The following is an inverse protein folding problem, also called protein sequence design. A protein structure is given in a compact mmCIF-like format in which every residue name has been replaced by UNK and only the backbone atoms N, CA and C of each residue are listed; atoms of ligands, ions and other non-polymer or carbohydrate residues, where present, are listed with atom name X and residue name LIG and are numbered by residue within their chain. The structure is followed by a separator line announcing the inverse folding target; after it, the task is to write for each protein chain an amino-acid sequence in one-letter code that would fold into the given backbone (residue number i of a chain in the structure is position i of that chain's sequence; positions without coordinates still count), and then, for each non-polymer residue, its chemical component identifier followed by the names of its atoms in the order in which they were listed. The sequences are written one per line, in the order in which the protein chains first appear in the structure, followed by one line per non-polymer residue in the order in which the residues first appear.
data_IF_652286982168
#
_entry.id   IF_652286982168
#
_cell.length_a   1.000
_cell.length_b   1.000
_cell.length_c   1.000
_cell.angle_alpha   90.00
_cell.angle_beta   90.00
_cell.angle_gamma   90.00
#
_symmetry.space_group_name_H-M   'P 1'
#
loop_
_entity.id
_entity.type
_entity.pdbx_description
1 polymer ?
#
# COMPACT_ATOMS: atom_id res chain seq x y z
N UNK A 1 -10.99 -25.28 -11.23
CA UNK A 1 -10.60 -23.55 -10.75
C UNK A 1 -11.87 -23.35 -9.58
N UNK A 2 -11.25 -22.78 -8.39
CA UNK A 2 -11.75 -22.92 -7.11
C UNK A 2 -12.63 -21.04 -7.08
N UNK A 3 -13.67 -21.50 -6.50
CA UNK A 3 -14.44 -20.24 -6.43
C UNK A 3 -13.97 -18.81 -5.50
N UNK A 4 -12.58 -19.02 -5.10
CA UNK A 4 -12.27 -18.18 -4.71
C UNK A 4 -11.80 -17.17 -6.33
N UNK A 5 -10.71 -17.59 -6.63
CA UNK A 5 -10.02 -17.64 -7.82
C UNK A 5 -11.06 -17.10 -8.73
N UNK A 6 -12.23 -17.48 -9.13
CA UNK A 6 -13.54 -17.39 -10.26
C UNK A 6 -13.76 -16.04 -9.68
N UNK A 7 -14.21 -15.26 -8.44
CA UNK A 7 -14.67 -14.31 -7.47
C UNK A 7 -14.12 -12.80 -7.84
N UNK A 8 -12.07 -13.52 -7.78
CA UNK A 8 -11.27 -12.82 -8.10
C UNK A 8 -10.89 -12.41 -9.50
N UNK A 9 -11.47 -13.10 -10.41
CA UNK A 9 -11.45 -12.56 -12.08
C UNK A 9 -12.87 -11.94 -12.47
N UNK A 10 -13.95 -12.04 -11.36
CA UNK A 10 -14.85 -11.33 -11.72
C UNK A 10 -14.88 -9.96 -11.28
N UNK A 11 -13.90 -9.53 -9.91
CA UNK A 11 -14.24 -8.69 -9.87
C UNK A 11 -13.14 -7.70 -10.41
N UNK A 12 -11.83 -8.56 -11.11
CA UNK A 12 -11.35 -7.56 -11.79
C UNK A 12 -11.66 -7.47 -12.83
N UNK A 13 -12.59 -8.35 -13.63
CA UNK A 13 -13.09 -7.62 -14.92
C UNK A 13 -14.29 -6.66 -14.75
N UNK A 14 -14.91 -6.51 -13.84
CA UNK A 14 -15.87 -5.63 -13.36
C UNK A 14 -15.54 -4.05 -13.44
N UNK A 15 -14.06 -4.42 -12.29
CA UNK A 15 -13.34 -3.13 -12.32
C UNK A 15 -12.56 -2.30 -13.36
N UNK A 16 -12.34 -3.57 -14.49
CA UNK A 16 -11.89 -2.95 -16.23
C UNK A 16 -13.28 -2.09 -16.74
N UNK A 17 -14.62 -3.19 -16.49
CA UNK A 17 -15.78 -2.64 -17.10
C UNK A 17 -15.80 -1.09 -16.79
N UNK A 18 -15.71 -1.01 -15.49
CA UNK A 18 -15.83 0.86 -14.70
C UNK A 18 -15.40 2.00 -15.37
N UNK A 19 -14.10 1.09 -15.65
CA UNK A 19 -12.71 2.09 -16.25
C UNK A 19 -13.53 2.09 -17.86
N UNK A 20 -14.01 1.68 -18.41
CA UNK A 20 -14.18 1.97 -20.05
C UNK A 20 -13.78 0.77 -20.96
N UNK A 21 -13.09 -0.47 -20.31
CA UNK A 21 -12.48 -1.24 -21.10
C UNK A 21 -13.57 -2.22 -21.45
N UNK A 22 -13.75 -2.23 -22.76
CA UNK A 22 -14.67 -3.16 -23.23
C UNK A 22 -13.97 -4.95 -23.66
N UNK A 23 -12.80 -4.91 -24.37
CA UNK A 23 -11.88 -6.32 -24.94
C UNK A 23 -10.91 -6.52 -23.89
N UNK A 24 -10.54 -7.78 -23.54
CA UNK A 24 -8.75 -8.15 -23.52
C UNK A 24 -8.46 -9.19 -24.20
N UNK A 25 -7.57 -9.12 -24.95
CA UNK A 25 -7.14 -10.27 -25.70
C UNK A 25 -6.45 -10.92 -24.98
N UNK A 26 -5.90 -11.03 -23.72
CA UNK A 26 -4.96 -11.62 -23.18
C UNK A 26 -5.55 -11.91 -21.14
N UNK A 27 -5.89 -12.29 -21.06
CA UNK A 27 -5.77 -12.38 -19.69
C UNK A 27 -4.74 -13.33 -18.62
N UNK A 28 -3.48 -12.54 -18.49
CA UNK A 28 -2.59 -12.62 -17.63
C UNK A 28 -2.83 -12.34 -16.59
N UNK A 29 -3.79 -13.25 -15.74
CA UNK A 29 -4.01 -13.37 -14.44
C UNK A 29 -3.25 -13.57 -13.34
N UNK A 30 -1.80 -13.55 -13.18
CA UNK A 30 -0.77 -13.46 -12.10
C UNK A 30 -1.86 -13.72 -11.05
N UNK A 31 -2.29 -14.41 -10.53
CA UNK A 31 -2.70 -14.45 -9.30
C UNK A 31 -1.94 -14.47 -8.19
N UNK A 32 -0.65 -13.34 -8.09
CA UNK A 32 0.10 -13.77 -6.83
C UNK A 32 -0.81 -13.05 -4.86
N UNK A 33 -1.31 -14.55 -4.94
CA UNK A 33 -1.37 -13.80 -3.54
C UNK A 33 -0.78 -15.20 -2.46
N UNK A 34 0.12 -15.61 -3.04
CA UNK A 34 1.54 -16.40 -2.34
C UNK A 34 2.35 -15.40 -1.78
N UNK A 35 2.12 -15.01 -0.57
CA UNK A 35 3.25 -14.28 0.41
C UNK A 35 3.29 -15.73 0.52
N UNK A 36 4.79 -16.38 -0.10
CA UNK A 36 4.84 -17.62 0.79
C UNK A 36 5.49 -17.46 2.04
N UNK A 37 5.49 -16.95 2.69
CA UNK A 37 6.07 -16.71 4.21
C UNK A 37 4.84 -16.40 4.84
N UNK A 38 5.09 -17.35 6.26
CA UNK A 38 4.21 -16.87 7.39
C UNK A 38 4.46 -15.05 7.83
N UNK A 39 3.32 -14.16 7.58
CA UNK A 39 3.47 -13.10 8.03
C UNK A 39 2.74 -13.27 9.17
N UNK A 40 3.38 -12.18 10.64
CA UNK A 40 2.83 -12.18 11.75
C UNK A 40 1.13 -11.66 11.55
N UNK A 41 0.41 -12.07 12.50
CA UNK A 41 -1.31 -11.60 13.14
C UNK A 41 -1.04 -10.38 13.64
N UNK A 42 -0.38 -9.72 14.80
CA UNK A 42 0.26 -8.96 15.34
C UNK A 42 0.47 -7.70 14.25
N UNK A 43 -0.21 -6.31 14.15
CA UNK A 43 0.37 -5.11 13.49
C UNK A 43 1.68 -4.59 13.84
N UNK A 44 2.21 -5.16 15.03
CA UNK A 44 3.39 -4.40 15.94
C UNK A 44 4.49 -5.39 15.18
N UNK A 45 4.09 -6.06 14.96
CA UNK A 45 5.28 -7.64 14.69
C UNK A 45 5.35 -7.29 12.98
N UNK A 46 4.30 -7.34 12.65
CA UNK A 46 4.44 -6.96 10.98
C UNK A 46 4.96 -5.87 10.48
N UNK A 47 4.84 -4.62 11.47
CA UNK A 47 5.57 -3.34 11.37
C UNK A 47 6.70 -3.59 11.96
N UNK A 48 7.37 -4.47 12.56
CA UNK A 48 9.23 -5.00 12.47
C UNK A 48 9.52 -6.23 11.53
N UNK A 49 8.48 -6.71 10.87
CA UNK A 49 9.08 -7.15 9.58
C UNK A 49 9.32 -6.38 8.68
N UNK A 50 8.56 -5.39 8.47
CA UNK A 50 8.42 -4.20 7.62
C UNK A 50 9.58 -3.82 7.74
N UNK A 51 10.07 -3.13 8.93
CA UNK A 51 11.10 -2.25 9.31
C UNK A 51 12.73 -2.87 8.52
N UNK A 52 12.67 -4.55 9.14
CA UNK A 52 13.41 -5.10 8.75
C UNK A 52 13.88 -6.04 7.07
N UNK A 53 12.81 -5.36 6.37
CA UNK A 53 12.88 -5.82 5.38
C UNK A 53 13.46 -5.94 3.97
N UNK A 54 13.77 -6.91 3.10
CA UNK A 54 14.83 -6.69 2.16
C UNK A 54 14.47 -7.39 0.54
N UNK A 55 13.10 -7.49 0.79
CA UNK A 55 12.16 -8.25 -0.57
C UNK A 55 12.69 -7.34 -1.60
N UNK A 56 13.32 -6.59 -1.85
CA UNK A 56 12.93 -5.79 -3.26
C UNK A 56 14.01 -4.55 -3.20
N UNK A 57 14.56 -3.86 -4.33
CA UNK A 57 15.76 -3.35 -4.28
C UNK A 57 15.94 -1.59 -3.79
N UNK A 58 14.41 -1.68 -3.41
CA UNK A 58 14.17 -0.02 -2.63
C UNK A 58 14.63 -0.55 -1.27
N UNK A 59 14.65 -1.04 -0.73
CA UNK A 59 15.32 -1.46 0.35
C UNK A 59 16.77 -1.33 0.41
N UNK A 60 17.41 -0.84 -0.62
CA UNK A 60 19.14 -1.03 -0.62
C UNK A 60 19.24 0.92 -0.28
N UNK A 61 18.20 1.53 -0.81
CA UNK A 61 18.08 3.05 -1.00
C UNK A 61 17.34 3.79 -0.50
N UNK A 62 16.33 3.73 0.01
CA UNK A 62 15.74 4.23 1.33
C UNK A 62 16.25 4.41 2.79
N UNK A 63 15.86 5.41 3.14
CA UNK A 63 16.57 6.20 4.60
C UNK A 63 15.27 5.30 6.04
N UNK A 64 14.32 5.27 5.70
CA UNK A 64 13.24 4.45 6.49
C UNK A 64 12.02 3.87 5.65
N UNK A 65 11.65 3.21 6.32
CA UNK A 65 10.28 2.74 5.98
C UNK A 65 8.82 2.96 6.78
N UNK A 66 8.06 3.24 5.94
CA UNK A 66 6.80 3.72 6.32
C UNK A 66 6.06 2.83 6.33
N UNK A 67 5.61 2.50 7.91
CA UNK A 67 4.64 0.92 7.60
C UNK A 67 3.26 1.63 7.62
N UNK A 68 2.91 2.52 8.13
CA UNK A 68 1.60 2.99 8.65
C UNK A 68 1.36 4.19 9.72
N UNK A 69 0.13 5.03 9.64
CA UNK A 69 0.32 5.62 10.34
C UNK A 69 -1.64 6.22 11.06
N UNK A 70 -1.96 6.36 12.26
CA UNK A 70 -3.01 7.05 12.69
C UNK A 70 -3.85 5.65 13.44
N UNK A 71 -5.27 5.05 13.47
CA UNK A 71 -6.02 4.77 14.31
C UNK A 71 -6.23 3.35 13.36
N UNK A 72 -5.48 2.79 14.55
CA UNK A 72 -5.95 0.73 13.75
C UNK A 72 -7.47 0.13 13.67
N UNK A 73 -8.70 0.91 14.61
CA UNK A 73 -9.63 0.90 14.62
C UNK A 73 -10.25 1.91 13.68
N UNK A 74 -9.86 2.61 12.58
CA UNK A 74 -10.43 3.43 11.76
C UNK A 74 -11.10 2.70 10.47
N UNK A 75 -11.98 3.08 10.29
CA UNK A 75 -13.26 3.15 9.46
C UNK A 75 -13.05 3.62 8.17
N UNK A 76 -11.73 4.56 7.91
CA UNK A 76 -11.47 4.93 6.79
C UNK A 76 -9.42 4.61 6.80
N UNK A 77 -9.70 4.14 5.62
CA UNK A 77 -8.42 3.53 5.23
C UNK A 77 -7.69 4.69 4.12
N UNK A 78 -7.04 5.38 4.01
CA UNK A 78 -6.27 5.84 3.11
C UNK A 78 -4.66 4.93 2.94
N UNK A 79 -4.93 4.56 1.34
CA UNK A 79 -3.86 4.11 0.24
C UNK A 79 -3.31 5.18 -0.44
N UNK A 80 -1.85 5.16 -0.10
CA UNK A 80 -0.96 6.21 -1.31
C UNK A 80 -0.22 4.82 -2.09
N UNK A 81 0.48 5.47 -3.31
CA UNK A 81 1.25 4.60 -3.92
C UNK A 81 2.66 4.08 -3.00
N UNK A 82 3.45 5.26 -2.84
CA UNK A 82 4.69 4.90 -2.50
C UNK A 82 4.80 6.38 -1.73
N UNK A 83 5.89 6.32 -0.48
CA UNK A 83 6.48 7.31 0.04
C UNK A 83 6.93 8.70 -0.74
N UNK A 84 6.66 9.66 -0.30
CA UNK A 84 7.23 10.96 -1.21
C UNK A 84 8.61 10.86 -0.79
N UNK A 85 9.78 11.88 -1.14
CA UNK A 85 10.84 12.17 -0.82
C UNK A 85 11.14 12.94 0.65
N UNK A 86 10.24 13.62 1.02
CA UNK A 86 10.03 14.28 2.37
C UNK A 86 9.91 13.10 3.43
N UNK A 87 8.79 12.24 3.57
CA UNK A 87 8.35 11.67 4.20
C UNK A 87 9.39 10.19 4.66
N UNK A 88 10.06 9.95 3.16
CA UNK A 88 11.60 9.13 3.10
C UNK A 88 12.49 9.55 4.43
N UNK A 89 12.65 10.85 3.84
CA UNK A 89 13.61 11.77 4.39
C UNK A 89 13.75 11.68 6.21
N UNK A 90 12.50 12.47 6.44
CA UNK A 90 12.17 12.33 7.87
C UNK A 90 11.46 11.30 8.65
N UNK A 91 11.00 10.19 7.81
CA UNK A 91 10.47 8.83 8.37
C UNK A 91 9.01 8.94 9.24
N UNK A 92 8.21 9.96 8.39
CA UNK A 92 6.82 10.34 9.03
C UNK A 92 6.05 10.80 7.88
N UNK A 93 4.83 10.39 8.35
CA UNK A 93 3.65 10.49 7.33
C UNK A 93 3.61 12.08 7.32
N UNK A 94 2.61 12.63 6.20
CA UNK A 94 2.02 14.32 5.86
C UNK A 94 3.08 15.13 6.77
N UNK A 95 4.27 14.81 5.46
CA UNK A 95 5.10 15.70 5.48
C UNK A 95 5.19 16.21 4.17
N UNK A 96 5.93 17.06 3.69
CA UNK A 96 6.01 18.10 2.96
C UNK A 96 4.59 18.33 1.86
N UNK A 97 4.50 18.54 0.64
CA UNK A 97 3.59 19.12 0.03
C UNK A 97 2.46 18.42 0.05
N UNK A 98 2.70 17.34 -0.79
CA UNK A 98 1.81 15.99 -0.75
C UNK A 98 1.27 15.54 0.58
N UNK A 99 1.58 15.46 1.38
CA UNK A 99 1.60 15.13 2.88
C UNK A 99 0.77 15.86 3.56
N UNK A 100 1.05 17.38 3.81
CA UNK A 100 0.48 18.46 4.02
C UNK A 100 -1.00 18.77 3.13
N UNK A 101 -1.20 18.43 1.53
CA UNK A 101 -2.12 18.47 0.96
C UNK A 101 -3.20 17.03 1.46
N UNK A 102 -2.84 16.05 1.63
CA UNK A 102 -3.76 15.08 2.65
C UNK A 102 -4.67 15.30 3.94
N UNK A 103 -3.20 16.10 4.76
CA UNK A 103 -3.63 16.29 6.03
C UNK A 103 -4.93 17.20 5.94
N UNK A 104 -4.46 18.35 5.63
CA UNK A 104 -5.87 19.69 4.78
C UNK A 104 -7.18 19.22 4.60
N UNK A 105 -7.11 17.86 3.38
CA UNK A 105 -8.06 17.38 2.70
C UNK A 105 -9.04 16.79 3.86
N UNK A 106 -8.29 15.77 4.93
CA UNK A 106 -8.23 14.75 5.87
C UNK A 106 -9.69 16.23 6.86
N UNK A 107 -8.72 16.94 7.44
CA UNK A 107 -9.35 17.23 8.85
C UNK A 107 -10.17 19.07 7.76
N UNK A 108 -10.00 19.39 6.94
CA UNK A 108 -10.93 20.26 6.19
C UNK A 108 -11.83 19.93 5.79
N UNK A 109 -11.53 18.55 4.72
CA UNK A 109 -12.81 18.02 3.77
C UNK A 109 -13.96 16.95 4.75
N UNK A 110 -13.05 15.90 5.69
CA UNK A 110 -13.91 15.07 6.19
C UNK A 110 -14.47 15.55 7.26
N UNK A 111 -13.18 16.90 8.52
CA UNK A 111 -13.79 17.19 9.62
C UNK A 111 -13.34 16.23 10.59
N UNK A 112 -12.24 15.40 10.50
CA UNK A 112 -11.30 13.93 11.29
C UNK A 112 -10.19 14.24 11.39
N UNK A 113 -9.92 14.06 12.55
CA UNK A 113 -8.31 14.33 13.18
C UNK A 113 -7.49 13.35 11.96
N UNK A 114 -6.50 13.64 10.72
CA UNK A 114 -5.88 12.50 10.55
C UNK A 114 -4.99 11.45 11.63
N UNK A 115 -5.26 11.54 12.56
CA UNK A 115 -4.64 10.82 13.57
C UNK A 115 -6.23 9.21 13.86
N UNK A 116 -7.28 9.82 13.17
CA UNK A 116 -8.19 9.27 13.45
C UNK A 116 -8.25 7.98 12.25
N UNK A 117 -8.00 8.39 11.10
CA UNK A 117 -7.98 7.73 10.01
C UNK A 117 -6.81 6.51 9.95
N UNK A 118 -6.69 5.78 9.38
CA UNK A 118 -5.08 4.95 8.78
C UNK A 118 -5.05 4.95 7.92
N UNK A 119 -3.76 5.73 7.47
CA UNK A 119 -2.78 6.08 6.17
C UNK A 119 -1.71 4.88 5.73
N UNK A 120 -1.44 4.32 5.11
CA UNK A 120 -0.69 3.27 4.80
C UNK A 120 -0.10 4.07 3.09
N UNK A 121 0.92 3.07 3.07
CA UNK A 121 1.35 3.12 1.40
C UNK A 121 1.01 1.79 0.78
N UNK A 122 0.62 1.46 -0.38
CA UNK A 122 1.10 0.19 -1.27
C UNK A 122 2.72 -0.04 -1.41
N UNK A 123 3.50 0.68 -1.42
CA UNK A 123 4.77 0.23 -1.36
C UNK A 123 5.52 1.21 0.39
N UNK A 124 6.18 0.30 0.92
CA UNK A 124 6.52 0.49 2.24
C UNK A 124 7.75 1.19 2.74
N UNK A 125 8.45 1.39 0.97
CA UNK A 125 9.68 2.09 1.04
C UNK A 125 9.77 2.55 -0.18
N UNK A 126 10.60 4.09 -0.05
CA UNK A 126 11.19 4.83 -1.24
C UNK A 126 12.69 4.77 -1.72
N UNK A 127 12.96 4.17 -2.54
CA UNK A 127 14.13 3.88 -3.37
C UNK A 127 15.17 5.61 -3.78
N UNK A 128 16.14 5.72 -4.37
CA UNK A 128 16.60 6.74 -5.32
C UNK A 128 15.63 6.71 -6.74
N UNK A 129 15.01 5.68 -7.34
CA UNK A 129 14.22 5.54 -8.37
C UNK A 129 12.67 5.32 -7.59
N UNK A 130 11.81 5.74 -8.80
CA UNK A 130 10.27 5.61 -8.67
C UNK A 130 9.81 3.88 -8.57
N UNK A 131 9.09 3.44 -7.88
CA UNK A 131 8.82 1.72 -7.27
C UNK A 131 7.87 1.18 -9.09
N UNK A 132 8.56 0.32 -9.05
CA UNK A 132 8.27 -0.24 -10.11
C UNK A 132 6.61 -1.50 -9.50
N UNK A 133 6.46 -2.14 -10.67
CA UNK A 133 5.12 -2.63 -10.50
C UNK A 133 5.47 -4.76 -9.47
N UNK A 134 6.89 -4.86 -9.73
CA UNK A 134 7.33 -5.45 -8.87
C UNK A 134 7.72 -5.44 -7.53
N UNK A 135 7.73 -3.85 -7.55
CA UNK A 135 8.54 -3.29 -6.38
C UNK A 135 6.39 -3.83 -5.76
N UNK A 136 5.84 -3.28 -5.96
CA UNK A 136 4.14 -3.08 -5.51
C UNK A 136 4.23 -4.77 -5.37
N UNK A 137 4.63 -5.46 -6.39
CA UNK A 137 3.69 -7.46 -5.89
C UNK A 137 4.51 -7.20 -4.80
N UNK A 138 5.89 -7.29 -4.83
CA UNK A 138 6.35 -7.69 -3.60
C UNK A 138 6.50 -7.23 -2.10
N UNK A 139 5.71 -6.12 -2.50
CA UNK A 139 5.33 -5.28 -0.83
C UNK A 139 4.09 -5.45 -0.51
N UNK A 140 2.94 -5.96 -1.38
CA UNK A 140 1.44 -6.37 -1.20
C UNK A 140 1.34 -7.09 -0.10
N UNK A 141 1.75 -8.40 -0.04
CA UNK A 141 1.69 -9.11 1.53
C UNK A 141 1.33 -8.08 2.52
N UNK A 142 2.43 -7.27 3.15
CA UNK A 142 1.58 -6.34 4.09
C UNK A 142 1.01 -5.45 4.09
N UNK A 143 0.28 -4.87 3.07
CA UNK A 143 -0.42 -4.22 2.77
C UNK A 143 -2.07 -5.27 3.44
N UNK A 144 -1.95 -6.32 2.70
CA UNK A 144 -3.06 -7.37 2.67
C UNK A 144 -3.36 -7.44 4.16
N UNK A 145 -1.71 -7.58 4.85
CA UNK A 145 -1.97 -7.49 6.18
C UNK A 145 -2.31 -7.04 7.60
N UNK A 146 -2.25 -5.69 7.08
CA UNK A 146 -2.84 -4.36 7.74
C UNK A 146 -4.50 -4.53 7.50
#
# INVERSE_FOLDING_TARGET
MTNKVKNQVLKYLYNQKLFGIKYHSDLNINFYSSCDFALPNSLEELKKSVTNCYLCDLSKTRKHTLFGYGSQNSKIMFICDEPSKSEDDLGSFFVGNSGDMLAKMIEGSLKIKKEEVYTTNLVKCRGTKEATFQNFESCNCYLLKQ
#
